data_IF_421321925735
#
_entry.id   IF_421321925735
#
_cell.length_a   1.000
_cell.length_b   1.000
_cell.length_c   1.000
_cell.angle_alpha   90.00
_cell.angle_beta   90.00
_cell.angle_gamma   90.00
#
_symmetry.space_group_name_H-M   'P 1'
#
loop_
_entity.id
_entity.type
_entity.pdbx_description
1 polymer ?
#
# COMPACT_ATOMS: atom_id res chain seq x y z
N UNK A 1 33.39 -41.55 2.46
CA UNK A 1 32.45 -40.68 1.93
C UNK A 1 32.98 -38.96 2.63
N UNK A 2 32.72 -37.92 2.24
CA UNK A 2 33.10 -36.81 2.66
C UNK A 2 32.00 -36.56 3.12
N UNK A 3 31.69 -36.01 4.96
CA UNK A 3 30.57 -35.65 5.55
C UNK A 3 29.56 -34.70 4.29
N UNK A 4 28.49 -35.13 4.38
CA UNK A 4 27.52 -33.94 3.48
C UNK A 4 27.70 -32.81 4.61
N UNK A 5 27.99 -31.64 4.68
CA UNK A 5 28.15 -30.32 5.11
C UNK A 5 26.32 -30.01 4.83
N UNK A 6 25.52 -30.43 6.33
CA UNK A 6 24.45 -30.01 6.56
C UNK A 6 24.35 -28.08 6.18
N UNK A 7 23.12 -28.04 5.16
CA UNK A 7 23.28 -26.45 4.83
C UNK A 7 23.46 -25.72 6.47
N UNK A 8 24.12 -24.91 6.13
CA UNK A 8 24.35 -23.65 7.62
C UNK A 8 22.76 -22.98 7.57
N UNK A 9 22.47 -23.45 8.83
CA UNK A 9 20.89 -22.59 9.47
C UNK A 9 20.36 -21.18 8.74
N UNK A 10 19.51 -21.45 8.16
CA UNK A 10 19.47 -19.67 7.77
C UNK A 10 18.83 -19.35 8.60
N UNK A 11 18.93 -17.68 8.97
CA UNK A 11 18.79 -16.71 9.75
C UNK A 11 17.76 -15.82 9.65
N UNK A 12 16.13 -15.77 9.96
CA UNK A 12 15.81 -14.73 9.42
C UNK A 12 15.28 -13.22 10.49
N UNK A 13 15.68 -12.60 9.96
CA UNK A 13 15.16 -11.57 11.11
C UNK A 13 13.68 -10.90 10.99
N UNK A 14 12.83 -11.11 11.62
CA UNK A 14 11.43 -10.34 11.57
C UNK A 14 11.22 -9.94 12.48
N UNK A 15 10.36 -8.37 11.94
CA UNK A 15 9.36 -7.38 12.61
C UNK A 15 8.11 -7.31 12.01
N UNK A 16 7.50 -7.23 12.79
CA UNK A 16 5.86 -6.71 13.00
C UNK A 16 5.50 -6.65 14.43
N UNK A 17 4.21 -5.42 14.50
CA UNK A 17 3.56 -5.47 15.64
C UNK A 17 2.80 -6.72 16.41
N UNK A 18 3.20 -6.74 18.07
CA UNK A 18 2.43 -7.64 18.43
C UNK A 18 1.20 -7.60 17.94
N UNK A 19 0.12 -6.84 17.75
CA UNK A 19 -1.33 -7.28 17.11
C UNK A 19 -1.40 -7.85 15.37
N UNK A 20 -0.48 -7.67 15.45
CA UNK A 20 -0.31 -8.34 13.90
C UNK A 20 0.47 -9.93 13.62
N UNK A 21 1.29 -10.06 14.77
CA UNK A 21 1.61 -11.43 14.79
C UNK A 21 0.62 -12.23 15.34
N UNK A 22 0.33 -11.75 16.90
CA UNK A 22 -0.91 -12.36 17.06
C UNK A 22 -1.79 -13.01 15.88
N UNK A 23 -2.65 -11.80 15.44
CA UNK A 23 -3.56 -11.92 13.92
C UNK A 23 -3.03 -13.08 13.25
N UNK A 24 -1.67 -13.26 12.52
CA UNK A 24 -1.49 -14.19 11.86
C UNK A 24 -1.01 -15.54 12.69
N UNK A 25 -0.82 -15.39 13.40
CA UNK A 25 -0.73 -16.72 14.77
C UNK A 25 1.01 -17.48 14.13
N UNK A 26 1.54 -16.53 14.66
CA UNK A 26 3.05 -15.97 14.02
C UNK A 26 4.12 -17.64 14.10
N UNK A 27 3.76 -18.09 15.32
CA UNK A 27 4.10 -18.91 16.69
C UNK A 27 4.29 -20.69 15.48
N UNK A 28 3.03 -20.77 14.80
CA UNK A 28 3.12 -21.99 13.44
C UNK A 28 3.56 -21.29 12.89
N UNK A 29 3.94 -20.23 11.91
CA UNK A 29 5.08 -20.00 11.31
C UNK A 29 6.25 -20.24 11.66
N UNK A 30 6.52 -19.99 12.43
CA UNK A 30 8.08 -20.54 13.37
C UNK A 30 8.04 -21.87 13.40
N UNK A 31 7.29 -22.71 13.87
CA UNK A 31 7.35 -24.28 13.53
C UNK A 31 7.68 -24.77 11.84
N UNK A 32 7.14 -23.71 10.93
CA UNK A 32 6.81 -24.52 9.53
C UNK A 32 8.39 -23.93 9.17
N UNK A 33 8.75 -22.25 9.56
CA UNK A 33 10.46 -22.57 9.53
C UNK A 33 11.38 -23.73 10.22
N UNK A 34 10.96 -23.87 11.16
CA UNK A 34 11.98 -24.64 11.61
C UNK A 34 12.51 -26.07 11.18
N UNK A 35 11.09 -26.60 10.89
CA UNK A 35 10.98 -28.18 10.08
C UNK A 35 11.90 -27.63 8.77
N UNK A 36 11.98 -26.50 8.19
CA UNK A 36 12.38 -26.22 6.55
C UNK A 36 14.46 -25.86 6.93
N UNK A 37 15.01 -26.00 8.09
CA UNK A 37 16.38 -25.33 8.94
C UNK A 37 16.20 -24.07 8.54
N UNK A 38 15.57 -23.72 8.71
CA UNK A 38 15.57 -21.87 9.45
C UNK A 38 14.81 -21.16 10.59
N UNK A 39 15.53 -20.41 11.33
CA UNK A 39 15.58 -19.89 12.63
C UNK A 39 15.03 -18.48 12.35
N UNK A 40 14.05 -18.23 12.98
CA UNK A 40 13.66 -17.32 12.92
C UNK A 40 13.34 -15.64 14.36
N UNK A 41 14.10 -14.80 13.86
CA UNK A 41 14.24 -13.73 15.22
C UNK A 41 14.07 -12.75 15.57
N UNK A 42 13.14 -12.15 16.31
CA UNK A 42 12.43 -11.41 16.13
C UNK A 42 13.25 -10.04 16.33
N UNK A 43 13.55 -8.86 15.93
CA UNK A 43 14.24 -7.57 15.70
C UNK A 43 13.62 -7.17 16.87
N UNK A 44 14.31 -6.53 17.66
CA UNK A 44 14.44 -5.62 18.49
C UNK A 44 15.55 -4.13 17.96
N UNK A 45 13.99 -3.20 17.39
CA UNK A 45 14.75 -1.90 16.49
C UNK A 45 14.98 -0.72 17.28
N UNK A 46 15.25 -0.99 18.29
CA UNK A 46 15.36 -0.24 19.65
C UNK A 46 17.13 -0.45 20.28
N UNK A 47 17.64 -1.21 19.61
CA UNK A 47 19.15 -2.44 19.95
C UNK A 47 19.81 -1.93 18.63
N UNK A 48 21.30 -2.42 18.57
CA UNK A 48 21.49 -2.70 17.36
C UNK A 48 21.66 -3.70 16.60
N UNK A 49 21.12 -3.57 15.15
CA UNK A 49 20.87 -4.91 14.25
C UNK A 49 21.76 -5.80 14.55
N UNK A 50 23.08 -5.33 14.65
CA UNK A 50 24.19 -5.97 14.10
C UNK A 50 24.64 -7.14 15.50
N UNK A 51 23.99 -7.02 16.73
CA UNK A 51 24.19 -7.81 17.60
C UNK A 51 23.11 -8.54 18.02
N UNK A 52 22.27 -8.70 17.07
CA UNK A 52 21.09 -9.72 16.85
C UNK A 52 20.99 -10.77 15.80
N UNK A 53 21.91 -10.55 14.59
CA UNK A 53 22.17 -11.74 13.77
C UNK A 53 23.08 -12.40 13.84
N UNK A 54 23.88 -13.35 12.83
CA UNK A 54 24.00 -12.64 11.27
C UNK A 54 22.63 -13.22 10.81
N UNK A 55 21.73 -12.26 9.73
CA UNK A 55 20.83 -13.03 9.62
C UNK A 55 21.07 -12.67 7.58
N UNK A 56 20.22 -13.78 7.28
CA UNK A 56 20.33 -14.19 5.70
C UNK A 56 19.21 -12.96 5.13
N UNK A 57 18.04 -13.09 5.82
CA UNK A 57 17.21 -12.06 5.31
C UNK A 57 16.14 -10.89 6.47
N UNK A 58 15.55 -10.49 6.16
CA UNK A 58 14.87 -9.24 7.00
C UNK A 58 13.49 -9.37 6.22
N UNK A 59 12.39 -9.79 6.84
CA UNK A 59 10.82 -9.81 6.86
C UNK A 59 10.07 -9.15 7.96
N UNK A 60 9.77 -8.15 7.08
CA UNK A 60 8.97 -6.85 7.91
C UNK A 60 7.24 -6.92 7.74
N UNK A 61 7.17 -5.43 8.39
CA UNK A 61 5.71 -4.82 8.07
C UNK A 61 5.86 -3.65 9.04
N UNK A 62 6.82 -3.00 8.34
CA UNK A 62 7.14 -1.66 9.22
C UNK A 62 5.88 -0.42 8.78
N UNK A 63 5.21 -0.64 7.91
CA UNK A 63 4.31 0.28 7.50
C UNK A 63 3.71 1.15 8.23
N UNK A 64 3.41 1.00 9.91
CA UNK A 64 2.76 1.87 11.03
C UNK A 64 4.29 2.67 11.46
N UNK A 65 5.32 2.06 11.34
CA UNK A 65 7.00 2.80 11.88
C UNK A 65 6.99 3.64 10.63
N UNK A 66 6.55 3.62 9.71
CA UNK A 66 7.19 4.63 8.57
C UNK A 66 6.63 5.67 8.65
N UNK A 67 4.92 5.74 8.85
CA UNK A 67 4.09 6.08 9.16
C UNK A 67 4.16 7.18 10.23
N UNK A 68 4.38 6.63 11.20
CA UNK A 68 4.50 7.94 12.75
C UNK A 68 6.00 8.63 12.33
N UNK A 69 7.08 8.13 11.91
CA UNK A 69 8.74 8.50 11.20
C UNK A 69 8.31 9.69 10.92
N UNK A 70 7.53 9.28 9.72
CA UNK A 70 6.89 10.82 8.55
C UNK A 70 6.15 11.89 9.35
N UNK A 71 5.43 11.47 10.51
CA UNK A 71 4.84 12.13 11.22
C UNK A 71 5.73 12.78 12.37
N UNK A 72 7.21 12.70 12.24
CA UNK A 72 7.87 13.37 13.13
C UNK A 72 8.48 12.27 14.64
N UNK A 73 7.57 11.63 14.31
CA UNK A 73 7.60 10.90 15.94
C UNK A 73 9.04 10.26 15.82
N UNK A 74 9.74 11.12 16.69
CA UNK A 74 11.50 10.67 16.96
C UNK A 74 11.75 9.36 17.42
N UNK A 75 10.89 8.75 18.02
CA UNK A 75 11.15 7.02 18.82
C UNK A 75 10.98 5.96 16.97
N UNK A 76 9.74 6.12 16.57
CA UNK A 76 10.29 5.52 14.97
C UNK A 76 11.16 6.31 14.27
N UNK A 77 11.24 7.56 14.62
CA UNK A 77 12.73 7.59 13.23
C UNK A 77 13.56 7.01 13.86
N UNK A 78 13.78 7.20 15.07
CA UNK A 78 15.40 6.50 15.38
C UNK A 78 15.07 4.81 15.40
N UNK A 79 14.02 3.96 15.18
CA UNK A 79 13.84 2.69 14.64
C UNK A 79 14.09 2.57 13.58
N UNK A 80 13.75 3.38 12.75
CA UNK A 80 13.90 3.35 10.91
C UNK A 80 15.12 3.62 10.72
N UNK A 81 16.29 4.64 11.69
CA UNK A 81 17.28 4.93 11.12
C UNK A 81 18.25 3.54 11.88
N UNK A 82 18.20 2.69 12.36
CA UNK A 82 18.88 1.58 13.09
C UNK A 82 18.99 0.39 11.98
N UNK A 83 17.40 0.25 11.55
CA UNK A 83 17.26 -0.61 10.45
C UNK A 83 17.85 -0.08 9.06
N UNK A 84 17.59 0.93 8.44
CA UNK A 84 18.14 1.54 7.24
C UNK A 84 19.71 1.39 7.53
N UNK A 85 19.97 1.84 8.53
CA UNK A 85 21.43 1.77 8.72
C UNK A 85 22.28 -0.11 8.66
N UNK A 86 21.84 -0.57 9.08
CA UNK A 86 21.94 -1.61 8.96
C UNK A 86 21.71 -2.85 7.72
N UNK A 87 20.65 -2.17 7.20
CA UNK A 87 20.34 -2.99 5.63
C UNK A 87 21.70 -1.97 4.88
N UNK A 88 22.06 -1.12 4.56
CA UNK A 88 23.17 -0.11 4.06
C UNK A 88 24.40 -0.94 4.43
N UNK A 89 24.86 -1.06 5.78
CA UNK A 89 25.99 -1.88 5.66
C UNK A 89 26.25 -3.44 5.89
N UNK A 90 24.75 -4.08 5.14
CA UNK A 90 24.87 -5.37 5.18
C UNK A 90 23.80 -5.90 3.51
N UNK A 91 24.33 -5.20 2.26
CA UNK A 91 23.78 -5.02 1.19
C UNK A 91 23.82 -6.62 0.82
N UNK A 92 24.48 -7.95 1.52
CA UNK A 92 24.08 -9.55 1.19
C UNK A 92 22.87 -9.71 2.33
N UNK A 93 21.79 -9.31 2.95
CA UNK A 93 20.73 -9.33 3.34
C UNK A 93 19.64 -9.17 3.03
N UNK A 94 19.07 -10.27 2.35
CA UNK A 94 17.52 -10.14 1.58
C UNK A 94 16.59 -9.28 2.55
N UNK A 95 15.61 -8.55 1.81
CA UNK A 95 14.54 -7.86 2.63
C UNK A 95 13.56 -7.94 1.69
N UNK A 96 12.38 -8.24 2.64
CA UNK A 96 10.33 -8.78 1.75
C UNK A 96 10.33 -7.44 2.70
N UNK A 97 9.47 -6.52 2.51
CA UNK A 97 9.98 -5.97 0.71
C UNK A 97 11.28 -5.09 1.23
N UNK A 98 11.63 -4.20 0.21
CA UNK A 98 12.40 -3.35 0.06
C UNK A 98 11.63 -1.67 0.72
N UNK A 99 12.05 -1.29 1.57
CA UNK A 99 11.71 -0.44 2.06
C UNK A 99 11.31 0.75 1.51
N UNK A 100 12.25 1.43 0.08
CA UNK A 100 11.68 2.67 -0.59
C UNK A 100 10.16 2.02 -1.32
N UNK A 101 10.05 1.03 -1.54
CA UNK A 101 9.27 0.18 -2.89
C UNK A 101 7.97 0.40 -1.53
N UNK A 102 7.79 -0.12 0.12
CA UNK A 102 6.94 -0.20 0.91
C UNK A 102 6.48 1.63 1.33
N UNK A 103 7.76 2.51 1.05
CA UNK A 103 6.99 3.98 1.58
C UNK A 103 5.97 4.46 0.41
N UNK A 104 6.49 4.10 -0.80
CA UNK A 104 5.40 4.18 -1.90
C UNK A 104 4.06 4.36 -1.77
N UNK A 105 3.69 2.70 -1.33
CA UNK A 105 2.32 2.16 -1.27
C UNK A 105 1.90 3.14 0.56
N UNK A 106 2.60 4.06 1.06
CA UNK A 106 1.92 4.74 2.18
C UNK A 106 1.20 5.98 1.65
N UNK A 107 1.58 6.38 0.54
CA UNK A 107 0.73 7.55 0.04
C UNK A 107 0.00 7.04 -1.67
N UNK A 108 -1.38 7.45 -1.21
CA UNK A 108 -2.20 6.83 -2.12
C UNK A 108 -2.32 7.27 -3.33
N UNK A 109 -2.29 8.55 -3.77
CA UNK A 109 -1.62 9.31 -4.99
C UNK A 109 -0.19 8.52 -5.29
N UNK A 110 0.66 8.25 -4.97
CA UNK A 110 1.98 7.95 -5.52
C UNK A 110 1.65 6.27 -6.07
N UNK A 111 0.92 5.53 -5.18
CA UNK A 111 0.33 4.12 -5.17
C UNK A 111 -0.08 4.00 -6.87
N UNK A 112 -1.12 5.03 -6.78
CA UNK A 112 -2.16 5.14 -8.15
C UNK A 112 -1.33 5.42 -9.12
N UNK A 113 -0.26 6.26 -8.97
CA UNK A 113 0.26 6.72 -10.09
C UNK A 113 1.27 5.09 -10.76
N UNK A 114 1.87 4.74 -9.60
CA UNK A 114 2.64 3.33 -10.23
C UNK A 114 1.63 2.11 -10.88
N UNK A 115 0.65 2.40 -10.59
CA UNK A 115 -0.31 1.76 -11.00
C UNK A 115 -1.22 1.93 -12.31
N UNK A 116 -1.29 3.06 -13.06
CA UNK A 116 -1.47 3.90 -13.90
C UNK A 116 -0.39 3.59 -15.15
N UNK A 117 0.31 3.82 -14.38
CA UNK A 117 1.93 3.64 -15.25
C UNK A 117 2.51 1.86 -16.06
N UNK A 118 1.89 0.98 -15.49
CA UNK A 118 1.96 -0.65 -15.46
C UNK A 118 1.14 -0.77 -16.55
N UNK A 119 1.64 -2.12 -16.73
CA UNK A 119 1.16 -2.56 -17.92
C UNK A 119 -0.41 -2.92 -17.57
N UNK A 120 -1.15 -2.90 -16.54
CA UNK A 120 -2.39 -3.13 -16.37
C UNK A 120 -3.55 -3.01 -17.36
N UNK A 121 -3.10 -1.57 -18.48
CA UNK A 121 -4.08 -1.02 -19.54
C UNK A 121 -4.15 -2.24 -20.54
N UNK A 122 -2.97 -2.83 -21.04
CA UNK A 122 -3.20 -3.98 -21.67
C UNK A 122 -3.83 -5.32 -21.53
N UNK A 123 -4.41 -4.96 -20.54
CA UNK A 123 -5.48 -6.51 -19.94
C UNK A 123 -6.54 -5.59 -19.53
N UNK A 124 -7.15 -4.80 -19.90
CA UNK A 124 -8.30 -3.95 -19.60
C UNK A 124 -8.26 -3.62 -18.31
N UNK A 125 -7.59 -3.23 -17.32
CA UNK A 125 -7.46 -3.16 -16.01
C UNK A 125 -7.26 -1.63 -16.12
N UNK A 126 -7.68 -1.16 -15.06
CA UNK A 126 -7.56 0.69 -14.67
C UNK A 126 -7.68 0.58 -13.51
N UNK A 127 -6.92 2.25 -13.23
CA UNK A 127 -7.07 2.77 -11.63
C UNK A 127 -8.52 4.00 -11.95
N UNK A 128 -9.58 4.16 -11.21
CA UNK A 128 -10.19 4.98 -11.72
C UNK A 128 -9.63 6.29 -11.27
N UNK A 129 -9.99 7.41 -12.16
CA UNK A 129 -9.79 9.03 -12.09
C UNK A 129 -9.57 9.70 -11.09
N UNK A 130 -8.76 9.97 -10.56
CA UNK A 130 -8.27 10.64 -9.31
C UNK A 130 -7.60 12.06 -9.25
N UNK A 131 -8.03 12.78 -7.77
CA UNK A 131 -7.36 13.83 -8.02
C UNK A 131 -6.61 14.11 -6.46
N UNK A 132 -5.49 14.61 -6.16
CA UNK A 132 -5.17 15.36 -4.81
C UNK A 132 -6.01 16.51 -4.42
N UNK A 133 -6.62 16.64 -3.26
CA UNK A 133 -7.04 17.49 -2.41
C UNK A 133 -6.49 18.37 -1.60
N UNK A 134 -5.50 19.02 -1.96
CA UNK A 134 -5.07 19.81 -0.65
C UNK A 134 -5.11 21.34 -0.23
N UNK A 135 -6.10 22.15 -0.67
CA UNK A 135 -6.73 23.30 0.01
C UNK A 135 -7.85 22.76 0.55
N UNK A 136 -7.73 23.80 1.88
CA UNK A 136 -9.17 23.78 2.36
C UNK A 136 -9.88 25.11 1.87
N UNK A 137 -9.48 25.48 0.32
CA UNK A 137 -10.65 26.18 -0.81
C UNK A 137 -11.32 25.09 -1.35
N UNK A 138 -12.85 25.24 -1.01
CA UNK A 138 -13.70 24.18 -2.08
C UNK A 138 -14.02 24.55 -3.44
N UNK A 139 -13.44 25.78 -3.70
CA UNK A 139 -13.83 26.37 -5.09
C UNK A 139 -12.08 26.02 -6.02
N UNK A 140 -11.32 26.00 -5.49
CA UNK A 140 -10.07 25.20 -5.71
C UNK A 140 -10.05 23.91 -6.26
N UNK A 141 -10.70 23.39 -4.84
CA UNK A 141 -10.88 21.91 -5.22
C UNK A 141 -12.13 21.65 -6.15
N UNK A 142 -13.43 22.24 -6.34
CA UNK A 142 -14.12 21.81 -7.53
C UNK A 142 -13.59 22.09 -8.89
N UNK A 143 -12.68 22.97 -9.08
CA UNK A 143 -12.09 23.30 -10.24
C UNK A 143 -10.82 21.75 -10.93
N UNK A 144 -10.18 21.95 -9.10
CA UNK A 144 -9.27 20.62 -9.54
C UNK A 144 -10.01 19.05 -10.19
N UNK A 145 -10.81 18.96 -9.06
CA UNK A 145 -12.24 17.66 -9.71
C UNK A 145 -12.43 18.01 -10.98
N UNK A 146 -12.62 19.06 -11.68
CA UNK A 146 -12.99 18.97 -13.22
C UNK A 146 -12.02 19.17 -14.31
N UNK A 147 -11.38 20.10 -13.79
CA UNK A 147 -9.79 19.81 -14.47
C UNK A 147 -9.35 18.42 -14.65
N UNK A 148 -9.69 17.49 -13.92
CA UNK A 148 -8.45 16.54 -13.16
C UNK A 148 -9.70 14.97 -13.74
N UNK A 149 -10.54 15.31 -14.06
CA UNK A 149 -11.84 14.33 -15.07
C UNK A 149 -12.60 13.88 -13.72
N UNK A 150 -12.89 14.06 -12.66
CA UNK A 150 -13.45 13.05 -11.40
C UNK A 150 -14.43 13.26 -11.34
N UNK A 151 -15.42 12.19 -11.61
CA UNK A 151 -17.18 12.51 -11.62
C UNK A 151 -17.79 11.95 -10.38
N UNK A 152 -18.98 12.32 -10.20
CA UNK A 152 -19.30 12.43 -9.00
C UNK A 152 -20.37 11.27 -9.34
N UNK A 153 -20.79 10.12 -8.08
CA UNK A 153 -20.18 10.49 -6.73
C UNK A 153 -18.59 9.86 -7.05
N UNK A 154 -17.91 10.57 -6.05
CA UNK A 154 -16.34 10.01 -5.77
C UNK A 154 -16.48 9.91 -4.10
N UNK A 155 -15.51 8.88 -3.93
CA UNK A 155 -14.80 8.87 -2.49
C UNK A 155 -13.61 9.65 -2.53
N UNK A 156 -13.09 9.98 -1.52
CA UNK A 156 -12.87 10.86 -0.18
C UNK A 156 -11.97 9.78 0.14
N UNK A 157 -10.53 10.08 0.28
CA UNK A 157 -9.68 9.16 1.06
C UNK A 157 -8.54 10.02 1.45
N UNK A 158 -8.29 9.71 2.96
CA UNK A 158 -6.97 10.29 3.46
C UNK A 158 -5.97 10.05 2.65
N UNK A 159 -4.95 10.83 2.57
CA UNK A 159 -3.74 10.71 1.55
C UNK A 159 -3.34 9.56 2.57
N UNK A 160 -2.42 10.05 3.66
CA UNK A 160 -1.87 8.49 4.67
C UNK A 160 -2.80 7.40 4.26
N UNK A 161 -2.36 6.04 3.46
CA UNK A 161 -2.68 4.69 3.36
C UNK A 161 -2.79 3.83 4.97
N UNK A 162 -1.93 4.21 5.72
CA UNK A 162 -1.53 3.52 6.88
C UNK A 162 -1.36 4.37 8.17
N UNK A 163 -1.03 3.68 9.46
CA UNK A 163 -0.39 4.56 10.62
C UNK A 163 -1.41 5.22 11.52
N UNK A 164 -2.28 5.44 11.24
CA UNK A 164 -3.46 6.03 11.92
C UNK A 164 -5.03 5.47 12.01
N UNK A 165 -5.59 5.81 13.23
CA UNK A 165 -7.41 5.16 12.68
C UNK A 165 -7.97 5.93 11.70
N UNK A 166 -7.88 7.10 11.30
CA UNK A 166 -7.80 8.06 10.54
C UNK A 166 -7.85 7.37 8.87
N UNK A 167 -6.94 6.78 8.84
CA UNK A 167 -6.24 6.33 7.43
C UNK A 167 -7.61 5.58 6.45
N UNK A 168 -8.28 4.73 7.08
CA UNK A 168 -9.64 4.05 7.23
C UNK A 168 -10.76 4.94 7.02
N UNK A 169 -10.89 6.45 7.91
CA UNK A 169 -12.41 7.24 7.09
C UNK A 169 -11.82 7.84 5.95
N UNK A 170 -13.24 7.41 5.50
CA UNK A 170 -13.58 7.81 3.81
C UNK A 170 -14.86 8.45 3.86
N UNK A 171 -15.22 9.06 2.86
CA UNK A 171 -16.52 9.56 2.61
C UNK A 171 -16.72 9.69 0.88
N UNK A 172 -17.78 9.86 1.02
CA UNK A 172 -18.84 9.63 -0.40
C UNK A 172 -19.71 10.74 -0.91
N UNK A 173 -19.21 11.60 -1.63
CA UNK A 173 -19.16 12.95 -2.05
C UNK A 173 -20.22 12.95 -3.32
N UNK A 174 -21.04 13.55 -3.38
CA UNK A 174 -22.32 12.97 -3.99
C UNK A 174 -22.43 14.24 -5.06
N UNK A 175 -22.07 15.17 -4.98
CA UNK A 175 -22.14 16.56 -5.35
C UNK A 175 -21.57 17.61 -5.07
N UNK A 176 -21.53 18.93 -5.70
CA UNK A 176 -20.55 20.14 -5.81
C UNK A 176 -20.51 20.73 -3.97
N UNK A 177 -21.84 20.47 -3.50
CA UNK A 177 -22.23 20.76 -2.33
C UNK A 177 -21.12 20.15 -1.35
N UNK A 178 -21.25 19.01 -1.36
CA UNK A 178 -20.64 18.37 -0.74
C UNK A 178 -19.05 17.90 -0.72
N UNK A 179 -18.50 19.04 -1.39
CA UNK A 179 -16.77 19.17 -1.50
C UNK A 179 -16.53 19.82 -0.30
N UNK A 180 -17.37 20.31 0.63
CA UNK A 180 -17.17 21.04 1.69
C UNK A 180 -16.89 20.29 2.62
N UNK A 181 -17.35 18.72 2.70
CA UNK A 181 -16.89 18.19 3.90
C UNK A 181 -15.54 17.03 3.37
N UNK A 182 -14.83 17.29 2.15
CA UNK A 182 -13.89 16.61 2.26
C UNK A 182 -12.62 17.60 3.10
N UNK A 183 -11.62 16.39 3.89
CA UNK A 183 -10.90 16.78 4.57
C UNK A 183 -9.14 16.63 3.94
N UNK A 184 -8.80 17.84 3.77
CA UNK A 184 -7.11 17.99 2.73
C UNK A 184 -6.35 17.84 3.91
N UNK A 185 -5.06 17.03 3.25
CA UNK A 185 -5.07 16.38 2.21
C UNK A 185 -5.55 15.09 2.07
N UNK A 186 -6.66 15.27 1.14
CA UNK A 186 -6.98 13.54 0.66
C UNK A 186 -6.64 13.36 -0.98
N UNK A 187 -7.09 12.44 -0.85
CA UNK A 187 -7.35 11.81 -2.61
C UNK A 187 -8.66 11.36 -2.92
N UNK A 188 -9.57 12.18 -3.94
CA UNK A 188 -10.57 12.35 -4.46
C UNK A 188 -11.03 11.28 -5.50
N UNK A 189 -11.32 10.18 -5.74
CA UNK A 189 -11.25 8.95 -6.56
C UNK A 189 -12.63 8.57 -6.96
N UNK A 190 -13.02 9.07 -8.12
CA UNK A 190 -14.46 8.58 -8.88
C UNK A 190 -14.87 6.93 -8.85
N UNK A 191 -16.20 7.03 -8.01
CA UNK A 191 -16.51 5.82 -7.34
C UNK A 191 -17.26 4.96 -8.95
N UNK A 192 -16.63 3.27 -8.50
CA UNK A 192 -17.09 3.14 -9.51
C UNK A 192 -18.19 1.54 -9.16
N UNK A 193 -19.15 1.88 -9.52
CA UNK A 193 -20.31 0.98 -9.62
C UNK A 193 -19.86 -0.76 -9.52
N UNK A 194 -20.21 -1.94 -8.65
CA UNK A 194 -19.41 -3.03 -8.36
C UNK A 194 -20.22 -3.81 -7.72
N UNK A 195 -21.58 -3.47 -7.64
CA UNK A 195 -22.80 -4.49 -6.82
C UNK A 195 -22.22 -4.39 -5.65
N UNK A 196 -21.83 -3.78 -4.75
CA UNK A 196 -21.12 -4.45 -3.24
C UNK A 196 -20.08 -5.37 -3.45
N UNK A 197 -19.41 -6.14 -4.75
CA UNK A 197 -18.71 -6.99 -4.03
C UNK A 197 -17.58 -6.62 -4.43
N UNK A 198 -16.41 -6.95 -3.55
CA UNK A 198 -14.81 -6.35 -3.91
C UNK A 198 -13.93 -7.97 -3.90
N UNK A 199 -13.41 -7.65 -4.69
CA UNK A 199 -12.34 -9.07 -4.89
C UNK A 199 -11.15 -8.59 -4.24
N UNK A 200 -10.62 -9.65 -3.31
CA UNK A 200 -9.05 -8.43 -2.98
C UNK A 200 -7.93 -9.75 -3.00
N UNK A 201 -7.05 -9.64 -3.96
CA UNK A 201 -6.34 -10.12 -4.37
C UNK A 201 -5.23 -10.22 -3.34
N UNK A 202 -4.40 -11.36 -3.01
CA UNK A 202 -3.67 -11.50 -1.53
C UNK A 202 -2.31 -12.37 -2.35
N UNK A 203 -1.37 -11.29 -3.04
CA UNK A 203 -0.24 -11.67 -3.32
C UNK A 203 1.19 -12.30 -2.33
N UNK A 204 1.83 -13.13 -3.09
CA UNK A 204 2.73 -13.85 -1.65
C UNK A 204 3.97 -14.04 -2.82
N UNK A 205 4.68 -13.22 -3.49
CA UNK A 205 5.41 -13.86 -4.24
C UNK A 205 5.12 -14.10 -5.73
N UNK A 206 5.37 -15.49 -6.08
CA UNK A 206 4.68 -15.90 -7.39
C UNK A 206 3.15 -16.59 -6.95
N UNK A 207 2.92 -16.61 -5.78
CA UNK A 207 1.83 -17.05 -5.68
C UNK A 207 0.99 -15.80 -5.33
N UNK A 208 -0.33 -16.44 -5.55
CA UNK A 208 -1.69 -15.52 -5.14
C UNK A 208 -2.71 -16.42 -4.60
N UNK A 209 -3.66 -15.43 -3.75
CA UNK A 209 -5.34 -16.07 -3.63
C UNK A 209 -6.01 -14.76 -3.83
N UNK A 210 -7.40 -15.04 -4.37
CA UNK A 210 -8.23 -14.28 -4.44
C UNK A 210 -9.50 -14.28 -3.52
N UNK A 211 -9.84 -13.62 -2.74
CA UNK A 211 -11.16 -13.70 -1.55
C UNK A 211 -11.99 -12.78 -1.91
N UNK A 212 -13.79 -13.10 -1.95
CA UNK A 212 -14.84 -12.13 -2.37
C UNK A 212 -14.76 -11.29 -0.88
N UNK A 213 -15.22 -10.19 -0.77
CA UNK A 213 -15.33 -9.32 0.53
C UNK A 213 -16.65 -8.32 0.05
N UNK A 214 -17.89 -8.27 1.16
CA UNK A 214 -18.37 -6.97 0.96
C UNK A 214 -17.39 -5.94 0.29
N UNK A 215 -18.17 -5.18 -0.08
CA UNK A 215 -18.09 -3.51 -0.61
C UNK A 215 -19.26 -2.50 -0.16
N UNK A 216 -18.76 -1.47 -0.91
CA UNK A 216 -19.64 -0.32 -0.93
C UNK A 216 -21.14 -0.67 -2.03
N UNK A 217 -22.60 -0.77 -1.76
CA UNK A 217 -23.44 -0.57 -2.89
C UNK A 217 -23.17 0.23 -3.53
N UNK A 218 -24.24 0.44 -4.81
CA UNK A 218 -23.92 1.58 -5.95
C UNK A 218 -25.13 2.52 -5.62
N UNK A 219 -23.74 3.41 -6.07
CA UNK A 219 -24.39 4.93 -6.03
C UNK A 219 -24.25 5.56 -7.02
N UNK A 220 -25.22 6.34 -7.04
CA UNK A 220 -25.28 7.52 -8.12
C UNK A 220 -25.34 9.18 -7.79
N UNK A 221 -24.78 10.06 -8.30
CA UNK A 221 -24.69 11.46 -8.43
C UNK A 221 -26.26 12.02 -8.15
N UNK A 222 -26.51 12.57 -7.22
CA UNK A 222 -27.79 13.21 -6.58
C UNK A 222 -27.75 14.27 -5.35
N UNK A 223 -28.55 15.10 -4.98
CA UNK A 223 -28.75 15.98 -4.13
C UNK A 223 -28.52 15.61 -2.83
N UNK A 224 -27.82 13.85 -2.61
CA UNK A 224 -28.12 13.48 -1.25
C UNK A 224 -26.33 14.06 -0.53
N UNK A 225 -26.97 13.89 1.04
CA UNK A 225 -25.94 14.50 1.82
C UNK A 225 -24.17 13.36 1.85
N UNK A 226 -23.15 13.62 2.10
CA UNK A 226 -21.95 12.74 1.99
C UNK A 226 -22.62 11.89 3.35
N UNK A 227 -21.54 10.60 2.90
CA UNK A 227 -21.69 9.42 3.61
C UNK A 227 -20.51 9.29 3.98
N UNK A 228 -20.05 9.44 5.45
CA UNK A 228 -18.64 9.69 6.15
C UNK A 228 -19.20 7.88 6.38
N UNK A 229 -17.75 7.21 6.25
CA UNK A 229 -17.88 5.61 6.67
C UNK A 229 -16.33 4.94 6.93
N UNK A 230 -16.49 4.09 7.74
CA UNK A 230 -14.74 3.16 7.89
C UNK A 230 -14.62 2.25 7.12
N UNK A 231 -14.21 1.99 6.41
CA UNK A 231 -13.81 1.14 5.18
C UNK A 231 -13.81 -0.34 6.04
N UNK A 232 -12.85 -0.04 6.99
CA UNK A 232 -12.87 -1.65 7.43
C UNK A 232 -14.45 -2.48 8.18
N UNK A 233 -14.85 -1.62 8.64
CA UNK A 233 -16.60 -2.07 8.76
C UNK A 233 -17.46 -2.50 7.42
N UNK A 234 -17.07 -1.82 6.26
CA UNK A 234 -17.74 -2.16 4.73
C UNK A 234 -16.90 -3.39 4.54
N UNK A 235 -15.60 -3.55 4.59
CA UNK A 235 -15.27 -4.69 3.44
C UNK A 235 -14.16 -6.03 4.35
N UNK A 236 -14.86 -6.20 6.13
CA UNK A 236 -14.16 -7.09 6.67
C UNK A 236 -15.30 -8.36 6.05
N UNK A 237 -14.92 -9.62 6.34
CA UNK A 237 -15.79 -10.96 5.95
C UNK A 237 -17.13 -11.25 6.69
N UNK A 238 -17.16 -10.47 7.86
CA UNK A 238 -18.12 -10.46 8.61
C UNK A 238 -19.08 -9.21 8.54
N UNK A 239 -18.89 -8.40 7.35
CA UNK A 239 -19.78 -6.93 7.36
C UNK A 239 -21.30 -6.82 7.18
N UNK A 240 -21.84 -6.29 8.88
CA UNK A 240 -23.23 -6.10 8.39
C UNK A 240 -23.48 -4.37 7.80
N UNK A 241 -22.91 -3.63 7.33
CA UNK A 241 -23.07 -2.60 7.31
C UNK A 241 -24.35 -2.47 5.97
N UNK A 242 -24.96 -1.35 6.39
CA UNK A 242 -25.97 -1.18 5.87
C UNK A 242 -25.49 -0.37 3.94
N UNK A 243 -24.43 -0.26 4.40
CA UNK A 243 -23.67 0.32 2.89
C UNK A 243 -23.40 -0.68 1.66
N UNK A 244 -23.21 -2.21 2.56
CA UNK A 244 -22.84 -3.42 1.47
C UNK A 244 -24.56 -4.27 1.39
N UNK A 245 -25.54 -3.42 1.05
CA UNK A 245 -26.62 -4.35 0.63
C UNK A 245 -27.27 -3.46 -0.14
N UNK A 246 -27.49 -3.97 -1.33
CA UNK A 246 -27.66 -3.72 -2.58
C UNK A 246 -29.16 -3.31 -2.53
N UNK A 247 -29.46 -2.36 -2.93
CA UNK A 247 -30.90 -1.86 -3.28
C UNK A 247 -31.69 -2.70 -4.00
N UNK A 248 -33.17 -2.82 -4.13
CA UNK A 248 -33.89 -3.48 -5.19
C UNK A 248 -33.54 -3.48 -6.38
N UNK A 249 -33.43 -2.64 -6.79
CA UNK A 249 -33.19 -1.84 -7.93
C UNK A 249 -32.29 -2.28 -8.95
N UNK A 250 -31.07 -2.74 -8.00
CA UNK A 250 -29.79 -3.02 -8.52
C UNK A 250 -29.66 -4.00 -8.93
N UNK A 251 -29.43 -4.10 -10.59
CA UNK A 251 -29.38 -5.56 -11.19
C UNK A 251 -28.03 -6.74 -10.95
N UNK A 252 -27.91 -7.36 -10.44
CA UNK A 252 -26.59 -8.15 -10.22
C UNK A 252 -26.69 -8.62 -11.31
N UNK A 253 -25.81 -8.79 -12.37
CA UNK A 253 -25.68 -9.59 -13.74
C UNK A 253 -24.64 -10.68 -12.97
N UNK A 254 -24.90 -11.96 -13.33
CA UNK A 254 -23.74 -13.23 -13.73
C UNK A 254 -22.86 -12.81 -14.26
N UNK A 255 -21.96 -12.50 -13.14
CA UNK A 255 -20.77 -12.10 -13.70
C UNK A 255 -19.47 -13.04 -12.94
N UNK A 256 -18.80 -13.76 -14.32
CA UNK A 256 -17.85 -14.86 -13.67
C UNK A 256 -16.32 -14.37 -13.40
N UNK A 257 -15.54 -13.98 -12.70
CA UNK A 257 -14.80 -13.39 -12.12
C UNK A 257 -13.63 -14.42 -13.05
N UNK A 258 -12.86 -13.46 -13.71
CA UNK A 258 -11.55 -14.12 -14.71
C UNK A 258 -10.24 -14.52 -13.85
N UNK A 259 -10.50 -15.51 -13.36
CA UNK A 259 -9.19 -16.26 -12.38
C UNK A 259 -7.89 -15.57 -13.14
N UNK A 260 -7.60 -15.96 -14.85
CA UNK A 260 -6.50 -15.30 -15.40
C UNK A 260 -6.06 -14.22 -14.88
N UNK A 261 -6.73 -13.58 -15.28
CA UNK A 261 -6.99 -11.73 -15.24
C UNK A 261 -6.40 -11.63 -14.09
N UNK A 262 -6.76 -12.02 -12.84
CA UNK A 262 -6.42 -11.78 -11.34
C UNK A 262 -5.16 -11.78 -11.04
N UNK A 263 -4.48 -13.23 -11.83
CA UNK A 263 -3.02 -13.95 -12.13
C UNK A 263 -2.42 -12.57 -12.34
N UNK A 264 -2.65 -12.48 -13.67
CA UNK A 264 -1.85 -11.45 -14.42
C UNK A 264 -1.78 -9.95 -13.40
N UNK A 265 -3.12 -9.24 -13.07
CA UNK A 265 -3.22 -7.90 -12.23
C UNK A 265 -1.59 -8.51 -11.18
N UNK A 266 -1.76 -9.74 -10.50
CA UNK A 266 -0.90 -9.77 -9.18
C UNK A 266 0.60 -9.75 -9.61
N UNK A 267 0.76 -10.22 -10.93
CA UNK A 267 2.26 -10.46 -11.46
C UNK A 267 2.72 -9.25 -11.99
N UNK A 268 1.63 -8.00 -12.76
CA UNK A 268 2.22 -7.23 -13.21
C UNK A 268 2.17 -6.29 -12.25
N UNK A 269 1.68 -5.62 -11.08
CA UNK A 269 1.65 -4.87 -9.67
C UNK A 269 3.10 -5.77 -8.71
N UNK A 270 3.36 -6.57 -8.57
CA UNK A 270 4.52 -7.36 -7.92
C UNK A 270 6.05 -6.91 -8.57
N UNK A 271 5.62 -6.69 -10.01
CA UNK A 271 6.72 -6.52 -11.06
C UNK A 271 6.79 -4.78 -10.78
N UNK A 272 5.57 -4.17 -11.04
CA UNK A 272 6.07 -2.85 -11.18
C UNK A 272 6.06 -2.15 -9.77
N UNK A 273 5.60 -2.62 -8.94
CA UNK A 273 6.22 -2.01 -7.19
C UNK A 273 7.78 -2.24 -6.83
N UNK A 274 8.05 -3.78 -7.29
CA UNK A 274 9.03 -4.46 -7.08
C UNK A 274 8.89 -5.09 -5.65
N UNK A 275 7.62 -5.06 -5.13
CA UNK A 275 7.09 -5.75 -3.63
C UNK A 275 6.31 -7.60 -4.00
N UNK A 276 6.71 -7.79 -2.93
CA UNK A 276 6.22 -9.52 -3.46
C UNK A 276 5.17 -10.15 -2.18
N UNK A 277 4.70 -9.11 -1.15
CA UNK A 277 3.71 -9.20 -0.45
C UNK A 277 2.77 -7.65 -0.44
N UNK A 278 1.63 -8.39 -1.13
CA UNK A 278 0.63 -7.03 -1.74
C UNK A 278 -0.93 -7.62 -1.19
N UNK A 279 -1.32 -6.93 -1.05
CA UNK A 279 -3.08 -6.71 -0.90
C UNK A 279 -3.76 -5.55 -2.15
N UNK A 280 -4.45 -6.10 -2.67
CA UNK A 280 -5.15 -5.88 -4.75
C UNK A 280 -6.49 -5.87 -3.96
N UNK A 281 -7.29 -4.69 -3.73
CA UNK A 281 -8.37 -4.28 -3.83
C UNK A 281 -9.09 -4.01 -5.76
N UNK A 282 -9.69 -5.20 -5.86
CA UNK A 282 -10.21 -4.99 -7.44
C UNK A 282 -11.24 -4.90 -7.17
N UNK A 283 -12.21 -4.14 -7.94
CA UNK A 283 -14.02 -4.51 -8.51
C UNK A 283 -14.17 -4.48 -9.39
N UNK A 284 -15.56 -5.15 -9.81
CA UNK A 284 -15.50 -5.34 -11.65
C UNK A 284 -16.64 -3.75 -11.86
N UNK A 285 -16.21 -3.23 -12.69
CA UNK A 285 -17.56 -2.31 -13.05
C UNK A 285 -18.46 -2.60 -13.80
N UNK A 286 -19.69 -2.00 -13.15
CA UNK A 286 -20.90 -2.42 -13.62
C UNK A 286 -21.06 -2.16 -15.16
N UNK A 287 -21.75 -3.02 -16.11
CA UNK A 287 -21.94 -2.49 -18.14
C UNK A 287 -20.52 -2.60 -18.39
N UNK A 288 -19.33 -2.42 -18.57
CA UNK A 288 -18.53 -2.61 -18.93
C UNK A 288 -17.72 -4.10 -18.87
N UNK A 289 -17.65 -4.54 -17.47
CA UNK A 289 -16.96 -5.34 -16.98
C UNK A 289 -15.36 -5.52 -16.74
N UNK A 290 -15.14 -4.10 -16.63
CA UNK A 290 -13.88 -3.40 -16.62
C UNK A 290 -13.50 -3.62 -15.35
N UNK A 291 -12.34 -4.60 -14.93
CA UNK A 291 -11.21 -4.46 -13.60
C UNK A 291 -10.89 -2.96 -12.94
N UNK A 292 -11.04 -2.42 -12.09
CA UNK A 292 -10.45 -1.39 -11.28
C UNK A 292 -9.91 -1.45 -10.08
N UNK A 293 -8.99 -1.22 -9.62
CA UNK A 293 -7.62 -1.14 -8.41
C UNK A 293 -8.19 -0.36 -8.01
N UNK A 294 -8.71 -0.50 -6.93
CA UNK A 294 -9.51 1.05 -6.25
C UNK A 294 -8.31 1.24 -5.02
N UNK A 295 -7.27 -0.26 -4.33
CA UNK A 295 -6.72 0.12 -3.73
C UNK A 295 -5.64 -0.63 -3.75
N UNK A 296 -4.66 -0.71 -3.17
CA UNK A 296 -3.11 -1.84 -2.73
C UNK A 296 -2.49 -1.23 -1.41
N UNK A 297 -2.16 -2.65 -0.48
CA UNK A 297 -1.73 -2.19 0.27
C UNK A 297 -0.77 -3.57 1.15
N UNK A 298 0.68 -2.78 1.09
CA UNK A 298 1.86 -3.99 2.11
C UNK A 298 1.44 -4.09 2.99
N UNK A 299 2.12 -5.91 2.95
CA UNK A 299 1.64 -6.62 3.98
C UNK A 299 0.50 -7.01 4.38
N UNK A 300 -0.71 -7.52 3.50
CA UNK A 300 -2.02 -7.80 4.07
C UNK A 300 -2.03 -8.40 5.04
N UNK A 301 -3.39 -8.71 5.63
CA UNK A 301 -4.11 -9.35 6.77
C UNK A 301 -3.80 -10.72 6.56
N UNK A 302 -4.02 -11.55 5.37
CA UNK A 302 -3.98 -12.72 4.26
C UNK A 302 -5.04 -13.13 5.05
N UNK A 303 -6.24 -12.89 5.61
CA UNK A 303 -7.53 -13.89 6.01
C UNK A 303 -8.09 -14.37 4.77
N UNK A 304 -8.12 -15.63 5.11
CA UNK A 304 -8.91 -16.94 3.97
C UNK A 304 -8.10 -16.96 2.83
N UNK A 305 -6.59 -16.81 3.11
CA UNK A 305 -5.39 -17.49 2.13
C UNK A 305 -4.88 -18.35 2.72
N UNK A 306 -5.15 -19.99 1.94
CA UNK A 306 -5.26 -21.09 2.50
C UNK A 306 -3.81 -21.51 2.46
N UNK A 307 -3.05 -22.21 3.25
CA UNK A 307 -1.56 -22.15 3.53
C UNK A 307 -0.90 -21.51 3.13
N UNK A 308 -1.07 -19.97 3.91
CA UNK A 308 -0.57 -18.82 3.56
C UNK A 308 1.21 -18.91 3.56
N UNK A 309 1.37 -20.18 4.99
CA UNK A 309 2.90 -20.04 5.61
C UNK A 309 3.61 -20.44 4.77
N UNK A 310 3.22 -21.50 3.89
CA UNK A 310 4.31 -22.27 2.72
C UNK A 310 4.26 -21.46 1.72
N UNK A 311 3.17 -20.65 1.15
CA UNK A 311 3.33 -19.66 0.32
C UNK A 311 4.64 -18.48 0.91
N UNK A 312 4.21 -18.44 2.17
CA UNK A 312 5.42 -17.08 2.73
C UNK A 312 6.84 -17.74 2.87
N UNK A 313 6.84 -19.23 3.21
CA UNK A 313 8.08 -19.95 2.94
C UNK A 313 8.82 -19.85 1.88
N UNK A 314 8.01 -20.56 0.75
CA UNK A 314 8.47 -20.08 -0.52
C UNK A 314 9.24 -19.02 -1.24
N UNK A 315 8.38 -17.77 -0.65
CA UNK A 315 8.71 -16.51 -1.22
C UNK A 315 10.12 -15.70 -0.40
N UNK A 316 10.07 -16.49 0.63
CA UNK A 316 11.27 -16.08 1.50
C UNK A 316 12.34 -16.36 0.63
N UNK A 317 12.40 -17.95 0.36
CA UNK A 317 13.04 -18.68 -0.12
C UNK A 317 13.90 -18.13 -1.64
N UNK A 318 12.88 -18.03 -2.41
CA UNK A 318 12.99 -17.35 -3.59
C UNK A 318 13.71 -15.96 -3.60
N UNK A 319 13.35 -15.11 -2.31
CA UNK A 319 14.13 -13.68 -2.39
C UNK A 319 15.04 -13.96 -2.17
N UNK A 320 15.57 -14.92 -0.74
CA UNK A 320 17.14 -14.87 -0.70
C UNK A 320 18.08 -15.42 -1.94
N UNK A 321 17.78 -16.72 -2.70
CA UNK A 321 18.24 -17.22 -4.05
C UNK A 321 18.15 -16.12 -5.17
N UNK A 322 16.74 -14.88 -5.32
CA UNK A 322 17.21 -14.06 -6.27
C UNK A 322 18.14 -12.99 -5.58
N UNK A 323 18.07 -13.06 -4.50
CA UNK A 323 19.29 -11.28 -4.00
C UNK A 323 20.61 -11.89 -4.36
N UNK A 324 21.07 -13.51 -3.80
CA UNK A 324 22.38 -14.18 -4.07
C UNK A 324 22.49 -14.07 -5.29
N UNK A 325 21.67 -14.30 -6.18
CA UNK A 325 21.89 -14.52 -7.73
C UNK A 325 22.43 -13.24 -8.28
N UNK A 326 21.45 -11.65 -7.91
CA UNK A 326 22.37 -10.64 -7.88
C UNK A 326 23.58 -10.22 -7.87
N UNK A 327 23.56 -10.08 -6.82
CA UNK A 327 25.08 -9.89 -5.78
C UNK A 327 26.00 -10.73 -7.12
N UNK A 328 25.78 -12.10 -7.14
CA UNK A 328 27.10 -12.53 -7.94
C UNK A 328 27.27 -12.54 -9.04
N UNK A 329 26.42 -11.84 -9.73
CA UNK A 329 25.91 -11.12 -11.28
C UNK A 329 26.98 -9.50 -11.24
N UNK A 330 26.92 -9.31 -10.71
CA UNK A 330 27.26 -7.59 -10.14
C UNK A 330 26.52 -6.40 -10.00
N UNK A 331 25.78 -6.72 -10.57
CA UNK A 331 23.93 -5.99 -10.24
C UNK A 331 23.91 -5.29 -9.09
N UNK A 332 24.47 -3.86 -9.35
CA UNK A 332 24.18 -2.84 -7.63
C UNK A 332 23.05 -2.89 -7.35
N UNK A 333 22.91 -3.25 -5.83
CA UNK A 333 21.48 -3.53 -5.01
C UNK A 333 20.70 -2.45 -5.02
N UNK A 334 21.15 -1.24 -5.62
CA UNK A 334 20.16 -0.15 -5.51
C UNK A 334 20.18 0.83 -4.29
N UNK A 335 21.02 0.39 -2.73
CA UNK A 335 20.41 0.54 -1.93
C UNK A 335 21.72 1.64 -1.57
N UNK A 336 21.63 3.19 -2.76
CA UNK A 336 22.88 4.40 -2.89
C UNK A 336 22.42 5.01 -2.04
N UNK A 337 22.80 5.63 -1.10
CA UNK A 337 22.12 7.43 -0.11
C UNK A 337 22.51 8.55 -1.11
N UNK A 338 22.33 8.46 -2.03
CA UNK A 338 22.43 9.24 -3.27
C UNK A 338 20.98 9.83 -3.82
N UNK A 339 19.96 8.78 -3.25
CA UNK A 339 18.78 9.07 -3.78
C UNK A 339 17.70 9.67 -2.57
N UNK A 340 18.79 9.56 -1.48
CA UNK A 340 18.05 10.44 -0.20
C UNK A 340 18.02 11.87 -0.70
N UNK A 341 18.91 12.66 -1.43
CA UNK A 341 19.08 14.23 -1.80
C UNK A 341 17.89 14.34 -2.70
N UNK A 342 17.48 13.56 -3.66
CA UNK A 342 16.34 13.50 -4.81
C UNK A 342 15.05 13.95 -4.50
N UNK A 343 14.62 13.21 -3.36
CA UNK A 343 12.91 13.32 -2.83
C UNK A 343 12.72 14.04 -1.67
N UNK A 344 13.66 14.95 -1.39
CA UNK A 344 12.84 16.07 -0.55
C UNK A 344 12.02 16.95 -1.33
N UNK A 345 10.54 17.47 -1.49
CA UNK A 345 10.30 18.63 -1.66
C UNK A 345 10.91 19.63 -1.53
N UNK A 346 11.33 20.37 -2.67
CA UNK A 346 11.53 22.05 -2.32
C UNK A 346 10.63 22.62 -1.76
N UNK A 347 10.87 23.06 -0.56
CA UNK A 347 10.25 24.27 0.02
C UNK A 347 10.08 25.84 -0.93
N UNK A 348 9.19 25.89 -1.55
CA UNK A 348 9.57 27.22 -2.09
C UNK A 348 9.54 28.30 -1.15
N UNK A 349 10.63 29.27 -0.55
CA UNK A 349 11.06 30.24 0.04
C UNK A 349 10.50 31.12 -0.65
N UNK A 350 9.22 31.60 -0.11
CA UNK A 350 8.69 33.34 -0.53
C UNK A 350 9.88 34.37 -0.39
N UNK A 351 10.54 34.65 -0.66
CA UNK A 351 11.10 36.23 -1.29
C UNK A 351 9.95 37.27 -0.37
N UNK A 352 10.46 37.59 0.07
CA UNK A 352 9.32 39.17 0.17
C UNK A 352 10.35 40.57 0.00
N UNK A 353 9.99 40.59 -1.26
CA UNK A 353 10.46 42.10 -2.16
C UNK A 353 10.31 43.21 -1.28
N UNK A 354 10.83 43.64 -0.66
CA UNK A 354 10.86 44.70 0.30
C UNK A 354 11.03 46.47 -0.90
N UNK A 355 10.07 46.76 -1.36
CA UNK A 355 9.99 48.20 -1.89
C UNK A 355 10.35 49.53 -0.94
N UNK A 356 11.21 49.79 -1.72
CA UNK A 356 12.00 51.04 -1.26
C UNK A 356 11.20 52.30 -1.95
N UNK A 357 10.40 52.70 -0.62
CA UNK A 357 9.86 53.97 -1.26
C UNK A 357 10.65 55.13 -1.54
N UNK A 358 11.49 55.90 -2.92
CA UNK A 358 11.57 56.82 -2.74
C UNK A 358 10.97 58.24 -3.12
N UNK A 359 10.92 58.72 -1.94
CA UNK A 359 10.50 60.31 -2.43
C UNK A 359 11.53 61.07 -2.78
N UNK A 360 11.04 62.26 -3.98
CA UNK A 360 11.32 63.03 -4.68
C UNK A 360 10.68 64.38 -4.99
N UNK A 361 10.68 65.52 -3.90
CA UNK A 361 9.94 66.43 -3.85
C UNK A 361 10.81 67.62 -5.22
N UNK A 362 9.54 68.15 -6.04
CA UNK A 362 10.95 69.28 -6.98
C UNK A 362 9.09 70.15 -8.12
N UNK A 363 8.57 71.44 -7.43
CA UNK A 363 8.31 72.00 -8.54
C UNK A 363 6.79 71.74 -9.08
#
# INVERSE_FOLDING_TARGET
MLPSKQPACQVIGYWMSEKKSQKLNWSEFAGVCKLNGIELVKLDLQKPLDTQGPFTAILHKLTDIIALATQKDAKAQAMMDNIESFLDAHPEVAVIDPLPNVRQLLDRSLSYSVIRSSDLEKIDVFTPTYVELNSDDVQVNLSKLASGGVKFPFVCKPQVAHGSSNAHKMSIIFNEAGVADCKPPCVAQTFINHNALLYKIFSVGDDHFVVERPSLKNFYSSDQKTIHFDSHDVSKADSSSALSILDPEDKVGDKQPDADRFSKIAHILNKALGMALLGIDVVIENGTNRYAIIDINAYPGYDGYPNFFNSLLSCIQNTIKSHKKRLESGFDTGYSSDEKKKNLPIGRTHKKSSGHANSSTGS
#
